data_IF_975064257799
#
_entry.id   IF_975064257799
#
_cell.length_a   1.000
_cell.length_b   1.000
_cell.length_c   1.000
_cell.angle_alpha   90.00
_cell.angle_beta   90.00
_cell.angle_gamma   90.00
#
_symmetry.space_group_name_H-M   'P 1'
#
loop_
_entity.id
_entity.type
_entity.pdbx_description
1 polymer ?
#
# COMPACT_ATOMS: atom_id res chain seq x y z
N UNK A 1 1.13 2.49 -34.09
CA UNK A 1 2.22 1.25 -33.27
C UNK A 1 0.56 -0.07 -33.11
N UNK A 2 0.31 -0.78 -33.10
CA UNK A 2 -0.50 -1.64 -32.68
C UNK A 2 -0.78 -1.54 -31.05
N UNK A 3 -2.07 -1.59 -30.41
CA UNK A 3 -1.99 -1.70 -28.85
C UNK A 3 -1.65 -2.92 -28.80
N UNK A 4 -0.85 -3.62 -27.60
CA UNK A 4 -0.67 -4.62 -26.98
C UNK A 4 -2.03 -5.09 -27.01
N UNK A 5 -2.46 -6.79 -27.31
CA UNK A 5 -3.67 -7.51 -26.48
C UNK A 5 -4.03 -7.63 -25.15
N UNK A 6 -4.91 -7.30 -24.29
CA UNK A 6 -5.13 -7.79 -23.20
C UNK A 6 -4.52 -9.56 -22.79
N UNK A 7 -4.35 -9.19 -21.76
CA UNK A 7 -4.00 -11.27 -21.07
C UNK A 7 -5.41 -11.87 -20.87
N UNK A 8 -5.24 -12.69 -21.64
CA UNK A 8 -6.16 -13.75 -21.11
C UNK A 8 -6.22 -14.46 -20.03
N UNK A 9 -5.86 -15.04 -19.48
CA UNK A 9 -5.20 -16.00 -18.26
C UNK A 9 -4.39 -14.82 -17.35
N UNK A 10 -4.68 -14.49 -15.90
CA UNK A 10 -3.52 -13.85 -15.12
C UNK A 10 -2.43 -14.74 -14.90
N UNK A 11 -1.41 -14.32 -14.77
CA UNK A 11 -0.04 -14.70 -13.95
C UNK A 11 0.42 -14.44 -13.13
N UNK A 12 1.24 -14.98 -12.38
CA UNK A 12 2.23 -13.82 -11.19
C UNK A 12 2.52 -12.68 -11.75
N UNK A 13 2.74 -11.79 -11.37
CA UNK A 13 3.52 -10.45 -11.98
C UNK A 13 4.69 -10.43 -12.00
N UNK A 14 5.67 -11.04 -10.97
CA UNK A 14 6.92 -11.50 -10.91
C UNK A 14 7.65 -12.44 -12.44
N UNK A 15 6.69 -13.15 -12.87
CA UNK A 15 6.85 -13.82 -14.23
C UNK A 15 6.24 -13.29 -15.41
N UNK A 16 5.31 -12.55 -15.17
CA UNK A 16 4.99 -11.70 -16.49
C UNK A 16 5.87 -10.64 -16.50
N UNK A 17 6.72 -9.78 -15.22
CA UNK A 17 7.71 -8.61 -15.84
C UNK A 17 9.30 -9.28 -16.31
N UNK A 18 9.26 -10.87 -15.61
CA UNK A 18 11.06 -11.36 -15.93
C UNK A 18 10.41 -11.85 -17.59
N UNK A 19 9.32 -12.31 -17.52
CA UNK A 19 9.07 -12.70 -19.27
C UNK A 19 9.51 -11.27 -20.41
N UNK A 20 8.66 -10.13 -19.94
CA UNK A 20 8.45 -9.16 -20.60
C UNK A 20 10.50 -8.73 -20.83
N UNK A 21 11.08 -8.83 -19.53
CA UNK A 21 12.08 -8.20 -19.81
C UNK A 21 13.05 -8.53 -20.64
N UNK A 22 13.00 -9.98 -20.43
CA UNK A 22 14.09 -11.21 -21.41
C UNK A 22 13.39 -10.85 -22.58
N UNK A 23 12.58 -10.85 -23.11
CA UNK A 23 12.08 -10.57 -24.56
C UNK A 23 12.22 -9.21 -25.02
N UNK A 24 12.55 -8.03 -24.13
CA UNK A 24 12.80 -6.86 -24.84
C UNK A 24 14.44 -6.59 -24.34
N UNK A 25 15.05 -7.84 -24.13
CA UNK A 25 16.63 -7.85 -23.59
C UNK A 25 16.84 -6.00 -22.36
N UNK A 26 15.99 -6.31 -21.39
CA UNK A 26 16.19 -4.90 -20.51
C UNK A 26 15.85 -5.74 -19.16
N UNK A 27 16.99 -5.00 -18.25
CA UNK A 27 17.47 -5.56 -16.84
C UNK A 27 16.02 -4.60 -15.93
N UNK A 28 16.26 -5.70 -14.34
CA UNK A 28 15.14 -4.63 -13.56
C UNK A 28 15.94 -3.41 -13.13
N UNK A 29 17.00 -3.27 -13.01
CA UNK A 29 17.31 -1.50 -13.32
C UNK A 29 16.71 -0.67 -13.62
N UNK A 30 17.08 -1.10 -15.22
CA UNK A 30 16.25 0.03 -16.07
C UNK A 30 14.85 0.25 -16.16
N UNK A 31 13.79 -0.82 -15.81
CA UNK A 31 12.44 -0.73 -15.33
C UNK A 31 12.62 -0.14 -14.05
N UNK A 32 13.61 -0.29 -13.07
CA UNK A 32 13.57 0.71 -11.76
C UNK A 32 13.65 2.10 -11.70
N UNK A 33 15.00 2.59 -12.86
CA UNK A 33 14.81 3.87 -13.36
C UNK A 33 13.21 4.27 -14.14
N UNK A 34 12.91 3.55 -14.64
CA UNK A 34 12.16 4.36 -15.60
C UNK A 34 10.35 4.16 -14.60
N UNK A 35 10.22 3.81 -13.61
CA UNK A 35 9.31 3.84 -12.38
C UNK A 35 9.74 4.75 -11.46
N UNK A 36 10.96 4.86 -11.28
CA UNK A 36 11.49 5.84 -10.08
C UNK A 36 11.34 5.35 -8.88
N UNK A 37 11.66 3.80 -8.57
CA UNK A 37 11.89 3.07 -7.45
C UNK A 37 13.31 2.48 -6.96
N UNK A 38 13.56 1.84 -6.08
CA UNK A 38 15.00 1.46 -5.96
C UNK A 38 15.35 0.19 -6.81
N UNK A 39 16.54 -0.27 -7.37
CA UNK A 39 16.65 -1.62 -7.82
C UNK A 39 16.31 -2.63 -6.98
N UNK A 40 16.69 -2.45 -5.99
CA UNK A 40 15.94 -3.88 -4.65
C UNK A 40 14.77 -3.85 -4.95
N UNK A 41 13.29 -2.52 -4.77
CA UNK A 41 12.60 -2.63 -5.03
C UNK A 41 12.16 -3.44 -6.33
N UNK A 42 12.20 -2.73 -7.29
CA UNK A 42 12.11 -3.86 -8.77
C UNK A 42 12.64 -5.34 -8.45
N UNK A 43 13.92 -5.34 -8.70
CA UNK A 43 14.50 -6.99 -8.17
C UNK A 43 13.72 -7.85 -7.33
N UNK A 44 13.04 -7.56 -6.12
CA UNK A 44 12.19 -8.39 -5.33
C UNK A 44 10.93 -8.39 -5.91
N UNK A 45 10.19 -7.42 -6.35
CA UNK A 45 8.85 -7.75 -7.54
C UNK A 45 9.24 -8.66 -8.93
N UNK A 46 10.12 -8.25 -9.31
CA UNK A 46 10.55 -9.42 -10.28
C UNK A 46 10.62 -10.84 -10.03
N UNK A 47 11.59 -11.44 -8.83
CA UNK A 47 11.70 -12.31 -8.29
C UNK A 47 10.90 -12.80 -7.47
N UNK A 48 9.50 -12.39 -7.27
CA UNK A 48 8.48 -12.32 -6.84
C UNK A 48 8.68 -12.77 -5.15
N UNK A 49 9.46 -12.01 -4.76
CA UNK A 49 9.82 -11.95 -2.91
C UNK A 49 8.59 -11.11 -2.57
N UNK A 50 8.89 -10.00 -3.06
CA UNK A 50 8.14 -8.94 -2.64
C UNK A 50 6.25 -8.71 -3.53
N UNK A 51 5.58 -8.75 -2.66
CA UNK A 51 3.34 -9.08 -2.65
C UNK A 51 3.58 -7.87 -4.09
N UNK A 52 3.02 -8.08 -5.50
CA UNK A 52 2.56 -6.78 -5.91
C UNK A 52 1.69 -5.78 -5.87
N UNK A 53 2.15 -4.77 -6.14
CA UNK A 53 1.34 -2.80 -5.55
C UNK A 53 -0.33 -3.52 -5.56
N UNK A 54 -1.11 -2.71 -4.46
CA UNK A 54 -2.21 -2.80 -4.61
C UNK A 54 -2.75 -2.55 -6.50
N UNK A 55 -3.78 -2.72 -6.86
CA UNK A 55 -4.00 -3.00 -8.53
C UNK A 55 -4.27 -1.78 -8.90
N UNK A 56 -5.05 -0.83 -8.21
CA UNK A 56 -4.97 0.58 -8.11
C UNK A 56 -3.82 1.41 -8.31
N UNK A 57 -2.88 1.42 -8.00
CA UNK A 57 -1.35 1.86 -8.42
C UNK A 57 -1.32 2.43 -9.71
N UNK A 58 -1.86 2.87 -10.50
CA UNK A 58 -1.28 3.61 -11.72
C UNK A 58 -0.36 4.55 -11.86
N UNK A 59 0.42 5.05 -10.80
CA UNK A 59 1.74 5.65 -10.33
C UNK A 59 2.85 4.57 -11.01
N UNK A 60 2.80 3.27 -10.66
CA UNK A 60 3.68 2.22 -10.66
C UNK A 60 2.93 1.33 -12.34
N UNK A 61 1.90 0.96 -11.84
CA UNK A 61 1.51 0.19 -13.10
C UNK A 61 1.91 0.72 -15.09
N UNK A 62 1.08 2.29 -14.75
CA UNK A 62 1.35 2.93 -16.01
C UNK A 62 2.92 3.03 -16.59
N UNK A 63 4.00 3.24 -15.89
CA UNK A 63 5.26 3.42 -16.72
C UNK A 63 5.81 2.10 -16.88
N UNK A 64 5.35 0.93 -15.73
CA UNK A 64 5.61 -0.16 -16.02
C UNK A 64 5.27 -1.01 -17.01
N UNK A 65 4.50 -1.06 -17.66
CA UNK A 65 2.98 -1.16 -18.96
C UNK A 65 3.88 -0.91 -20.07
N UNK A 66 3.99 1.05 -19.64
CA UNK A 66 4.76 1.30 -21.24
C UNK A 66 6.11 1.15 -20.94
N UNK A 67 7.05 0.92 -20.40
CA UNK A 67 8.47 0.53 -20.42
C UNK A 67 8.19 -1.27 -20.72
N UNK A 68 7.49 -2.23 -20.53
CA UNK A 68 7.42 -3.55 -20.93
C UNK A 68 6.79 -3.23 -22.53
N UNK A 69 5.80 -2.65 -22.97
CA UNK A 69 5.04 -2.84 -23.81
C UNK A 69 4.38 -2.97 -23.78
N UNK A 70 3.57 -3.67 -22.66
CA UNK A 70 2.49 -4.20 -22.56
C UNK A 70 1.12 -3.34 -22.20
N UNK A 71 -0.40 -4.04 -22.40
CA UNK A 71 -1.67 -3.77 -22.47
C UNK A 71 -1.61 -2.84 -20.77
N UNK A 72 -2.40 -1.95 -20.54
CA UNK A 72 -2.28 -0.79 -19.28
C UNK A 72 -3.19 -1.49 -18.33
N UNK A 73 -4.11 -3.10 -18.84
CA UNK A 73 -4.24 -3.05 -17.67
C UNK A 73 -3.95 -4.62 -17.10
N UNK A 74 -2.83 -5.72 -18.06
CA UNK A 74 -1.91 -6.54 -17.82
C UNK A 74 -1.63 -6.86 -15.96
N UNK A 75 -0.96 -6.09 -16.06
CA UNK A 75 0.31 -6.19 -14.69
C UNK A 75 -1.29 -5.43 -13.52
N UNK A 76 -2.09 -4.51 -13.52
CA UNK A 76 -2.96 -4.51 -12.48
C UNK A 76 -4.12 -5.77 -12.27
N UNK A 77 -4.32 -6.66 -13.54
CA UNK A 77 -5.11 -7.91 -13.52
C UNK A 77 -4.42 -9.16 -13.30
N UNK A 78 -2.98 -9.25 -12.83
CA UNK A 78 -2.04 -9.67 -12.74
C UNK A 78 -1.88 -9.46 -11.23
N UNK A 79 -2.09 -8.44 -10.58
CA UNK A 79 -1.78 -8.19 -9.23
C UNK A 79 -3.19 -8.52 -8.54
N UNK A 80 -3.97 -8.15 -9.68
CA UNK A 80 -5.53 -8.55 -8.34
C UNK A 80 -5.58 -9.69 -8.27
N UNK A 81 -5.42 -10.70 -9.48
CA UNK A 81 -5.39 -12.39 -9.02
C UNK A 81 -4.82 -12.62 -8.00
N UNK A 82 -3.17 -12.26 -8.04
CA UNK A 82 -1.91 -13.08 -7.30
C UNK A 82 -2.55 -12.24 -5.84
N UNK A 83 -3.15 -10.84 -4.98
CA UNK A 83 -3.28 -10.54 -4.05
C UNK A 83 -4.82 -11.23 -3.62
N UNK A 84 -5.74 -11.86 -4.48
CA UNK A 84 -6.80 -12.29 -4.46
C UNK A 84 -6.37 -13.62 -3.47
N UNK A 85 -5.76 -14.37 -4.39
CA UNK A 85 -5.36 -15.90 -3.72
C UNK A 85 -4.40 -15.58 -2.48
N UNK A 86 -3.55 -14.39 -2.26
CA UNK A 86 -3.08 -14.33 -0.89
C UNK A 86 -4.14 -13.57 0.05
N UNK A 87 -4.77 -14.49 0.52
CA UNK A 87 -5.83 -13.94 1.69
C UNK A 87 -5.06 -13.18 2.60
N UNK A 88 -5.46 -11.77 3.21
CA UNK A 88 -4.62 -11.54 4.43
C UNK A 88 -4.66 -11.74 5.12
N UNK A 89 -4.33 -13.45 5.75
CA UNK A 89 -4.23 -13.98 7.04
C UNK A 89 -3.02 -13.04 7.90
N UNK A 90 -3.74 -12.46 8.67
CA UNK A 90 -3.00 -12.06 9.83
C UNK A 90 -3.81 -11.07 10.96
N UNK A 91 -3.49 -11.12 11.99
CA UNK A 91 -4.09 -9.83 13.11
C UNK A 91 -3.15 -9.03 13.05
N UNK A 92 -3.57 -7.60 12.84
CA UNK A 92 -2.89 -6.42 13.33
C UNK A 92 -1.96 -6.79 14.12
N UNK A 93 -0.52 -5.86 14.25
CA UNK A 93 0.75 -5.88 15.60
C UNK A 93 -0.05 -5.09 16.53
N UNK A 94 -0.16 -5.85 17.90
CA UNK A 94 -0.38 -5.56 19.02
C UNK A 94 -0.51 -4.40 19.34
N UNK A 95 0.77 -3.80 19.09
CA UNK A 95 1.15 -2.35 19.24
C UNK A 95 0.13 -1.37 17.79
N UNK A 96 0.36 -1.59 17.06
CA UNK A 96 -0.47 -1.04 16.05
C UNK A 96 -1.87 -0.53 16.24
N UNK A 97 -2.37 -2.05 17.13
CA UNK A 97 -3.94 -2.29 17.63
C UNK A 97 -4.01 -0.83 19.00
N UNK A 98 -3.07 -0.67 19.81
CA UNK A 98 -2.99 -0.04 20.80
C UNK A 98 -3.12 1.44 20.39
N UNK A 99 -2.09 1.86 19.72
CA UNK A 99 -2.22 3.17 19.30
C UNK A 99 -3.12 3.57 18.75
N UNK A 100 -3.83 2.66 17.46
CA UNK A 100 -5.42 2.70 16.96
C UNK A 100 -6.25 3.56 17.64
N UNK A 101 -6.27 2.47 18.82
CA UNK A 101 -7.60 2.57 19.71
C UNK A 101 -7.51 3.97 20.66
N UNK A 102 -5.59 4.04 20.79
CA UNK A 102 -5.68 5.18 21.66
C UNK A 102 -6.80 7.00 21.11
N UNK A 103 -6.72 6.72 19.60
CA UNK A 103 -7.42 7.85 18.53
C UNK A 103 -8.75 7.67 18.54
N UNK A 104 -9.09 6.34 19.67
CA UNK A 104 -10.40 6.03 19.62
C UNK A 104 -11.28 7.20 20.42
N UNK A 105 -12.59 7.97 19.75
CA UNK A 105 -13.25 8.39 21.13
C UNK A 105 -13.37 7.86 22.55
N UNK A 106 -13.36 8.79 23.79
CA UNK A 106 -13.14 8.04 24.75
C UNK A 106 -14.45 7.29 25.45
N UNK A 107 -15.50 7.56 24.80
CA UNK A 107 -16.88 7.36 25.47
C UNK A 107 -16.92 5.51 24.88
N UNK A 108 -16.32 5.26 23.57
CA UNK A 108 -16.52 3.92 23.16
C UNK A 108 -15.16 3.26 23.17
N UNK A 109 -13.80 4.05 24.00
CA UNK A 109 -12.04 3.01 23.55
C UNK A 109 -12.70 2.08 24.78
N UNK A 110 -13.35 2.16 26.09
CA UNK A 110 -13.19 1.45 27.08
C UNK A 110 -14.08 0.16 26.52
N UNK A 111 -15.31 -0.26 25.99
CA UNK A 111 -15.53 -1.14 25.44
C UNK A 111 -15.15 -2.03 24.28
N UNK A 112 -14.45 -1.11 23.34
CA UNK A 112 -13.73 -1.75 21.99
C UNK A 112 -13.09 -2.53 22.78
N UNK A 113 -11.68 -1.54 23.36
CA UNK A 113 -10.42 -2.51 23.96
C UNK A 113 -11.14 -3.82 24.90
N UNK A 114 -12.18 -3.97 25.40
CA UNK A 114 -13.02 -5.09 26.00
C UNK A 114 -13.26 -5.71 24.79
N UNK A 115 -13.55 -5.68 23.40
CA UNK A 115 -14.01 -6.70 22.79
C UNK A 115 -13.03 -6.91 21.66
N UNK A 116 -12.08 -6.38 21.43
CA UNK A 116 -10.67 -6.57 20.96
C UNK A 116 -9.77 -7.25 21.77
N UNK A 117 -9.98 -7.12 22.54
CA UNK A 117 -9.22 -8.34 23.98
C UNK A 117 -9.65 -9.72 23.62
N UNK A 118 -10.72 -10.03 22.99
CA UNK A 118 -11.13 -11.46 22.85
C UNK A 118 -10.82 -12.07 22.08
N UNK A 119 -10.56 -13.54 22.14
CA UNK A 119 -10.08 -14.15 20.90
C UNK A 119 -10.77 -13.59 19.15
N UNK A 120 -11.77 -13.28 19.24
CA UNK A 120 -12.64 -13.22 18.04
C UNK A 120 -12.51 -11.92 17.94
N UNK A 121 -12.02 -10.52 18.43
CA UNK A 121 -11.95 -9.58 18.38
C UNK A 121 -11.32 -9.34 17.05
N UNK A 122 -10.28 -10.11 16.63
CA UNK A 122 -9.10 -10.43 15.53
C UNK A 122 -9.76 -9.48 14.09
N UNK A 123 -11.24 -9.73 13.59
CA UNK A 123 -12.18 -9.56 12.85
C UNK A 123 -11.96 -8.12 12.85
N UNK A 124 -12.54 -7.17 14.18
CA UNK A 124 -12.63 -5.97 14.49
C UNK A 124 -11.66 -5.42 14.35
N UNK A 125 -10.57 -5.78 14.40
CA UNK A 125 -9.54 -5.03 14.63
C UNK A 125 -8.88 -4.76 13.29
N UNK A 126 -8.79 -5.89 12.67
CA UNK A 126 -8.62 -5.79 10.75
C UNK A 126 -9.84 -4.77 10.24
N UNK A 127 -10.83 -4.32 10.55
CA UNK A 127 -11.97 -3.48 10.13
C UNK A 127 -11.16 -2.15 10.40
N UNK A 128 -11.10 -1.98 11.61
CA UNK A 128 -11.00 -0.39 12.07
C UNK A 128 -9.55 -0.16 11.52
N UNK A 129 -8.69 -0.90 11.60
CA UNK A 129 -7.08 -0.66 10.95
C UNK A 129 -7.35 -0.67 9.80
N UNK A 130 -7.88 -1.16 8.87
CA UNK A 130 -7.98 -1.26 7.43
C UNK A 130 -8.75 0.20 7.33
N UNK A 131 -9.78 0.14 8.06
CA UNK A 131 -10.16 1.72 7.61
C UNK A 131 -9.53 2.77 7.69
N UNK A 132 -8.55 3.43 9.17
CA UNK A 132 -7.89 4.17 9.54
C UNK A 132 -6.93 4.37 8.11
N UNK A 133 -6.25 3.04 7.75
CA UNK A 133 -5.33 3.13 6.94
C UNK A 133 -5.62 3.49 5.81
N UNK A 134 -6.71 3.05 5.07
CA UNK A 134 -7.22 3.89 3.51
C UNK A 134 -7.46 5.44 3.60
N UNK A 135 -8.19 5.76 4.83
CA UNK A 135 -7.85 7.21 5.09
C UNK A 135 -6.19 8.10 5.24
N UNK A 136 -5.34 7.51 5.67
CA UNK A 136 -4.46 8.07 5.88
C UNK A 136 -3.63 7.63 4.27
N UNK A 137 -3.78 6.39 3.55
CA UNK A 137 -3.30 6.02 2.22
C UNK A 137 -3.68 7.22 0.99
N UNK A 138 -4.93 7.41 1.82
CA UNK A 138 -5.86 8.94 0.45
C UNK A 138 -4.86 9.90 0.49
N UNK A 139 -4.65 10.39 2.16
CA UNK A 139 -3.28 11.59 1.91
C UNK A 139 -1.74 11.31 1.02
N UNK A 140 -1.38 10.33 1.51
CA UNK A 140 -0.16 9.84 1.07
C UNK A 140 -0.34 9.56 -0.33
N UNK A 141 -0.97 9.02 -1.10
CA UNK A 141 -1.24 9.41 -2.57
C UNK A 141 -1.26 10.49 -3.04
N UNK A 142 -1.89 11.49 -2.29
CA UNK A 142 -1.90 12.94 -2.77
C UNK A 142 -0.59 13.87 -2.45
N UNK A 143 0.41 13.18 -1.42
CA UNK A 143 1.91 13.89 -1.20
C UNK A 143 2.58 12.94 -2.78
N UNK A 144 2.08 11.76 -2.99
CA UNK A 144 2.80 11.06 -4.26
C UNK A 144 2.32 11.72 -5.48
N UNK A 145 1.69 12.42 -5.03
CA UNK A 145 0.99 13.30 -6.91
C UNK A 145 1.86 14.57 -6.95
N UNK A 146 2.61 15.49 -5.72
CA UNK A 146 2.51 16.37 -5.66
C UNK A 146 4.18 16.33 -5.46
N UNK A 147 4.67 15.58 -7.01
CA UNK A 147 6.65 15.67 -7.26
C UNK A 147 7.06 16.62 -6.40
N UNK A 148 6.98 18.04 -6.41
CA UNK A 148 7.71 19.27 -6.69
C UNK A 148 7.63 19.58 -5.10
N UNK A 149 6.37 19.27 -4.38
CA UNK A 149 6.30 19.49 -2.96
C UNK A 149 7.14 17.91 -2.22
N UNK A 150 7.36 17.03 -3.13
CA UNK A 150 7.88 15.62 -2.24
C UNK A 150 9.51 15.75 -2.35
N UNK A 151 10.15 16.23 -3.47
CA UNK A 151 11.85 17.11 -3.88
C UNK A 151 11.71 17.79 -2.25
N UNK A 152 10.93 18.81 -2.63
CA UNK A 152 11.60 19.85 -1.17
C UNK A 152 11.26 19.19 0.36
N UNK A 153 10.39 18.57 0.10
CA UNK A 153 10.43 17.69 1.65
C UNK A 153 11.27 17.01 2.02
N UNK A 154 11.90 16.39 0.95
CA UNK A 154 12.71 15.35 1.05
C UNK A 154 14.68 15.75 1.03
N UNK A 155 14.61 17.24 0.84
CA UNK A 155 15.36 18.30 0.55
C UNK A 155 15.47 18.49 2.57
N UNK A 156 14.53 19.10 2.98
CA UNK A 156 14.73 19.77 4.16
C UNK A 156 14.69 18.51 5.21
N UNK A 157 13.96 17.12 4.87
CA UNK A 157 14.70 15.83 5.71
C UNK A 157 15.99 15.41 5.76
N UNK A 158 16.71 16.03 4.49
CA UNK A 158 18.29 15.33 4.68
C UNK A 158 18.38 13.88 3.31
N UNK A 159 17.11 13.93 2.97
CA UNK A 159 17.40 12.84 2.16
C UNK A 159 16.78 12.98 0.64
N UNK A 160 16.93 11.91 -0.25
CA UNK A 160 17.03 11.64 -1.75
C UNK A 160 15.47 12.09 -1.78
N UNK A 161 14.96 12.33 -2.81
CA UNK A 161 13.80 12.35 -4.12
C UNK A 161 13.09 10.47 -3.57
N UNK A 162 14.26 10.20 -4.40
CA UNK A 162 14.00 8.06 -4.35
C UNK A 162 13.57 7.63 -2.90
N UNK A 163 14.77 8.04 -1.83
CA UNK A 163 14.10 7.50 -0.37
C UNK A 163 13.08 8.23 0.11
N UNK A 164 12.85 9.39 -0.23
CA UNK A 164 11.20 10.07 0.10
C UNK A 164 10.25 9.41 -0.75
N UNK A 165 10.11 9.02 -1.97
CA UNK A 165 8.87 8.31 -2.60
C UNK A 165 8.99 7.04 -2.34
N UNK A 166 10.15 6.32 -1.71
CA UNK A 166 10.63 4.49 -1.71
C UNK A 166 9.24 4.72 0.14
N UNK A 167 9.34 5.59 0.59
CA UNK A 167 9.05 5.26 1.85
C UNK A 167 7.54 5.56 1.89
N UNK A 168 7.02 6.45 1.05
CA UNK A 168 5.59 6.50 0.23
C UNK A 168 4.33 4.99 -0.06
N UNK A 169 5.96 5.07 -1.07
CA UNK A 169 5.20 3.66 -1.96
C UNK A 169 4.94 2.25 -0.90
N UNK A 170 5.81 1.89 -0.08
CA UNK A 170 5.79 0.90 0.94
C UNK A 170 4.65 1.32 1.69
N UNK A 171 4.56 2.04 2.22
CA UNK A 171 2.95 2.42 3.35
C UNK A 171 1.79 2.34 2.37
N UNK A 172 2.05 2.68 1.00
CA UNK A 172 0.64 2.64 0.19
C UNK A 172 0.59 1.26 0.06
N UNK A 173 1.47 0.36 -0.22
CA UNK A 173 1.34 -1.27 0.18
C UNK A 173 1.34 -1.75 1.15
N UNK A 174 1.19 -1.76 2.09
CA UNK A 174 0.68 -1.91 3.39
C UNK A 174 -0.83 -2.14 3.38
N UNK A 175 -1.24 -3.48 4.18
CA UNK A 175 -2.72 -3.87 4.81
C UNK A 175 -2.41 -3.56 6.52
N UNK A 176 -3.47 -3.99 6.78
CA UNK A 176 -3.68 -4.20 8.15
C UNK A 176 -2.84 -4.78 8.82
N UNK A 177 -2.40 -6.35 8.15
CA UNK A 177 -1.85 -6.61 9.05
C UNK A 177 0.25 -6.45 8.99
N UNK A 178 0.45 -5.90 8.03
CA UNK A 178 1.58 -5.68 7.50
C UNK A 178 2.36 -3.70 8.08
N UNK A 179 1.15 -3.15 8.45
CA UNK A 179 1.00 -1.60 9.16
C UNK A 179 2.52 -2.29 10.44
N UNK A 180 2.96 -1.43 10.68
CA UNK A 180 4.43 -1.24 11.78
C UNK A 180 3.49 0.42 12.55
N UNK A 181 3.95 0.14 14.01
CA UNK A 181 3.91 1.24 14.67
C UNK A 181 4.89 2.59 14.34
N UNK A 182 5.39 2.56 13.55
CA UNK A 182 6.07 3.41 13.10
C UNK A 182 5.20 4.42 11.73
N UNK A 183 4.51 3.09 11.04
CA UNK A 183 4.06 3.91 10.10
C UNK A 183 2.25 4.35 11.07
N UNK A 184 1.92 3.96 11.87
CA UNK A 184 0.73 4.80 12.68
C UNK A 184 1.58 6.46 12.86
N UNK A 185 2.52 6.23 13.81
CA UNK A 185 3.20 7.69 14.42
C UNK A 185 3.08 8.44 12.72
N UNK A 186 3.91 8.20 11.88
CA UNK A 186 4.47 8.73 10.56
C UNK A 186 3.32 9.44 9.96
N UNK A 187 2.15 8.85 9.85
CA UNK A 187 1.07 8.51 8.94
C UNK A 187 -0.17 8.34 9.09
N UNK A 188 -0.74 7.88 10.30
CA UNK A 188 -1.82 7.71 11.22
C UNK A 188 -1.89 9.13 11.99
N UNK A 189 -1.42 9.18 12.96
CA UNK A 189 -1.66 10.04 13.45
C UNK A 189 -0.83 11.52 14.01
N UNK A 190 -0.42 11.85 13.08
CA UNK A 190 -0.80 13.75 12.27
C UNK A 190 -1.75 13.96 11.59
N UNK A 191 -2.45 13.02 11.05
CA UNK A 191 -4.16 13.21 10.53
C UNK A 191 -5.20 12.69 10.58
N UNK A 192 -5.45 11.83 11.85
CA UNK A 192 -6.42 11.59 12.66
C UNK A 192 -6.60 12.02 14.00
N UNK A 193 -7.43 13.18 13.84
CA UNK A 193 -7.67 13.81 15.50
C UNK A 193 -8.26 12.32 16.72
N UNK A 194 -9.99 11.74 16.03
CA UNK A 194 -10.11 11.18 16.94
C UNK A 194 -11.34 10.01 15.68
N UNK A 195 -11.45 8.88 15.94
CA UNK A 195 -12.47 7.68 15.58
C UNK A 195 -13.48 7.40 16.20
N UNK A 196 -14.80 7.10 15.66
CA UNK A 196 -15.78 6.19 16.21
C UNK A 196 -16.27 4.90 15.02
N UNK A 197 -16.82 4.18 16.01
CA UNK A 197 -17.56 2.87 15.21
C UNK A 197 -19.07 2.25 15.53
N UNK A 198 -19.84 2.80 15.04
CA UNK A 198 -21.04 2.18 15.02
C UNK A 198 -21.10 0.49 15.07
N UNK A 199 -21.34 -0.81 16.08
CA UNK A 199 -20.72 -1.91 16.42
C UNK A 199 -21.81 -2.46 15.58
N UNK A 200 -22.98 -2.27 14.87
CA UNK A 200 -23.88 -2.91 14.26
C UNK A 200 -23.46 -3.22 13.37
N UNK A 201 -23.36 -1.69 12.32
CA UNK A 201 -23.16 -1.25 11.15
C UNK A 201 -21.73 -1.43 10.01
N UNK A 202 -20.90 -1.96 11.67
CA UNK A 202 -19.75 -0.89 11.26
C UNK A 202 -19.38 0.04 11.01
N UNK A 203 -20.21 1.20 10.55
CA UNK A 203 -19.84 2.60 10.23
C UNK A 203 -18.80 3.23 10.88
N UNK A 204 -18.18 4.02 10.62
CA UNK A 204 -16.97 4.49 11.00
C UNK A 204 -16.86 6.15 10.64
N UNK A 205 -17.03 6.70 11.85
CA UNK A 205 -16.55 8.20 11.39
C UNK A 205 -15.36 8.62 12.03
N UNK A 206 -14.60 9.63 11.78
CA UNK A 206 -13.43 10.07 11.26
C UNK A 206 -13.04 11.13 11.32
N UNK A 207 -12.60 11.89 12.35
CA UNK A 207 -11.98 13.28 12.60
C UNK A 207 -10.95 13.30 12.17
N UNK A 208 -10.77 14.44 11.21
CA UNK A 208 -9.01 14.81 10.04
C UNK A 208 -8.75 15.86 11.50
N UNK A 209 -7.24 15.83 11.03
CA UNK A 209 -7.01 17.34 11.37
C UNK A 209 -6.47 17.98 10.53
#
# INVERSE_FOLDING_TARGET
MPAALPLKDPVKVGQLLRRRLRELKRTPRELAEAVQVTEDYMADLVSGRRRPPAPGRSDLYAPMTKFLRLHRNDLPTCARAERAAAVAAGRPDPEVCRQVLELCAPERQRLLQRRVARPEGAELERVIVGRLLLVAQGFVNRKLEDEVGLRMAAVREGCTYLQARMRLLEFLDADAASLTPRDCDEFLRPRITTWDIDLDTHAMRIVLK
#
